data_IF_622047497343
#
_entry.id   IF_622047497343
#
_cell.length_a   1.000
_cell.length_b   1.000
_cell.length_c   1.000
_cell.angle_alpha   90.00
_cell.angle_beta   90.00
_cell.angle_gamma   90.00
#
_symmetry.space_group_name_H-M   'P 1'
#
loop_
_entity.id
_entity.type
_entity.pdbx_description
1 polymer ?
#
# COMPACT_ATOMS: atom_id res chain seq x y z
N UNK A 1 7.53 -24.74 9.36
CA UNK A 1 6.66 -24.24 9.76
C UNK A 1 5.73 -23.75 8.74
N UNK A 2 3.84 -24.03 9.10
CA UNK A 2 2.83 -23.74 8.22
C UNK A 2 2.71 -22.16 8.23
N UNK A 3 3.16 -21.31 7.68
CA UNK A 3 2.41 -19.57 7.67
C UNK A 3 1.15 -19.34 7.19
N UNK A 4 0.48 -18.56 7.80
CA UNK A 4 -1.23 -18.42 7.21
C UNK A 4 -0.40 -16.64 6.92
N UNK A 5 -0.79 -16.23 5.34
CA UNK A 5 -1.02 -14.97 5.00
C UNK A 5 -2.30 -14.77 4.89
N UNK A 6 -2.58 -13.05 5.29
CA UNK A 6 -3.58 -12.96 4.86
C UNK A 6 -3.50 -11.59 4.54
N UNK A 7 -3.99 -11.38 3.02
CA UNK A 7 -3.49 -10.26 2.11
C UNK A 7 -5.18 -9.45 1.69
N UNK A 8 -5.01 -8.28 1.50
CA UNK A 8 -6.31 -7.49 1.42
C UNK A 8 -6.61 -6.48 0.68
N UNK A 9 -5.05 -5.93 -0.09
CA UNK A 9 -5.47 -4.50 -0.92
C UNK A 9 -4.13 -5.14 -1.55
N UNK A 10 -3.33 -4.25 -2.79
CA UNK A 10 -2.33 -4.75 -3.67
C UNK A 10 -1.10 -3.90 -2.76
N UNK A 11 -1.09 -3.16 -1.91
CA UNK A 11 0.17 -3.09 -0.89
C UNK A 11 0.52 -4.35 -0.26
N UNK A 12 -0.49 -4.92 0.31
CA UNK A 12 -0.39 -6.25 0.68
C UNK A 12 0.26 -7.11 0.52
N UNK A 13 -0.18 -7.57 -0.75
CA UNK A 13 0.31 -8.26 -2.05
C UNK A 13 1.76 -7.92 -2.34
N UNK A 14 2.20 -6.98 -2.67
CA UNK A 14 3.51 -6.42 -3.09
C UNK A 14 4.45 -6.72 -1.51
N UNK A 15 3.69 -6.37 -0.78
CA UNK A 15 4.71 -7.00 0.48
C UNK A 15 5.03 -8.59 0.82
N UNK A 16 3.39 -8.87 0.48
CA UNK A 16 3.31 -10.37 0.84
C UNK A 16 4.26 -11.44 -0.30
N UNK A 17 4.27 -10.74 -1.85
CA UNK A 17 5.19 -11.83 -2.91
C UNK A 17 6.54 -11.29 -2.67
N UNK A 18 7.16 -10.33 -1.83
CA UNK A 18 8.86 -10.10 -1.53
C UNK A 18 8.81 -11.07 -0.17
N UNK A 19 8.20 -11.02 1.14
CA UNK A 19 7.91 -12.27 2.00
C UNK A 19 8.23 -13.86 1.53
N UNK A 20 7.70 -13.49 0.72
CA UNK A 20 7.28 -15.01 0.41
C UNK A 20 8.41 -15.96 -0.56
N UNK A 21 9.36 -14.73 -1.41
CA UNK A 21 10.62 -14.71 -1.98
C UNK A 21 11.46 -14.86 -0.62
N UNK A 22 11.20 -15.10 0.74
CA UNK A 22 12.54 -15.18 1.84
C UNK A 22 12.04 -16.52 2.29
N UNK A 23 10.88 -16.33 2.87
CA UNK A 23 10.33 -17.41 3.53
C UNK A 23 9.96 -18.75 3.40
N UNK A 24 9.58 -18.81 1.69
CA UNK A 24 9.08 -19.79 1.09
C UNK A 24 9.89 -20.97 0.72
N UNK A 25 10.93 -20.68 1.06
CA UNK A 25 12.14 -21.68 0.68
C UNK A 25 12.20 -22.97 2.01
N UNK A 26 12.08 -21.97 3.50
CA UNK A 26 12.05 -23.15 4.42
C UNK A 26 10.17 -23.61 5.27
N UNK A 27 9.84 -23.06 4.51
CA UNK A 27 8.09 -22.83 5.02
C UNK A 27 7.35 -23.41 4.11
N UNK A 28 5.72 -23.82 4.69
CA UNK A 28 4.46 -23.62 3.94
C UNK A 28 3.79 -22.48 3.91
N UNK A 29 3.56 -21.97 3.02
CA UNK A 29 2.79 -20.80 2.62
C UNK A 29 1.85 -21.06 2.60
N UNK A 30 0.71 -21.12 3.09
CA UNK A 30 -0.83 -20.39 3.01
C UNK A 30 -1.19 -19.62 2.79
N UNK A 31 -1.71 -18.80 1.47
CA UNK A 31 -2.16 -17.40 1.27
C UNK A 31 -3.94 -17.54 1.08
N UNK A 32 -4.56 -16.36 2.07
CA UNK A 32 -5.83 -15.89 1.57
C UNK A 32 -5.84 -14.38 1.26
N UNK A 33 -7.16 -14.33 0.21
CA UNK A 33 -7.05 -12.79 -0.18
C UNK A 33 -8.25 -12.52 -0.61
N UNK A 34 -9.22 -11.84 -0.85
CA UNK A 34 -10.55 -11.67 -0.59
C UNK A 34 -10.70 -10.71 -2.27
N UNK A 35 -11.87 -10.94 -2.90
CA UNK A 35 -12.39 -10.26 -3.95
C UNK A 35 -12.10 -8.63 -3.80
N UNK A 36 -11.30 -8.25 -4.60
CA UNK A 36 -11.23 -6.64 -4.61
C UNK A 36 -10.46 -6.55 -5.92
N UNK A 37 -11.46 -5.72 -7.04
CA UNK A 37 -10.78 -5.30 -8.24
C UNK A 37 -9.46 -4.76 -8.66
N UNK A 38 -9.04 -4.04 -7.26
CA UNK A 38 -7.94 -3.46 -7.52
C UNK A 38 -6.49 -4.20 -7.45
N UNK A 39 -6.76 -5.34 -6.00
CA UNK A 39 -6.07 -6.28 -5.74
C UNK A 39 -5.69 -7.11 -7.10
N UNK A 40 -7.32 -7.66 -7.71
CA UNK A 40 -7.11 -8.65 -8.69
C UNK A 40 -6.34 -7.97 -10.00
N UNK A 41 -6.03 -6.85 -10.39
CA UNK A 41 -5.11 -5.61 -11.44
C UNK A 41 -3.82 -6.28 -10.78
N UNK A 42 -3.11 -6.22 -9.53
CA UNK A 42 -1.63 -6.44 -9.17
C UNK A 42 -1.77 -8.02 -9.51
N UNK A 43 -2.54 -8.65 -8.88
CA UNK A 43 -2.46 -10.83 -8.93
C UNK A 43 -2.17 -10.65 -10.54
N UNK A 44 -2.40 -10.32 -11.36
CA UNK A 44 -2.57 -10.43 -12.98
C UNK A 44 -0.97 -10.12 -12.97
N UNK A 45 -0.33 -9.36 -12.68
CA UNK A 45 0.88 -8.97 -13.07
C UNK A 45 2.22 -9.54 -12.35
N UNK A 46 2.03 -9.34 -10.76
CA UNK A 46 2.71 -10.29 -9.88
C UNK A 46 2.21 -11.66 -9.45
N UNK A 47 3.40 -12.62 -10.11
CA UNK A 47 3.40 -14.08 -9.41
C UNK A 47 3.81 -13.70 -8.08
N UNK A 48 2.95 -15.16 -7.81
CA UNK A 48 3.27 -15.59 -6.16
C UNK A 48 3.27 -17.16 -6.95
N UNK A 49 4.04 -18.07 -5.68
CA UNK A 49 4.26 -19.27 -5.87
C UNK A 49 3.13 -19.99 -4.69
N UNK A 50 2.66 -19.27 -3.93
CA UNK A 50 1.37 -19.97 -3.32
C UNK A 50 0.37 -19.62 -3.75
N UNK A 51 -0.57 -20.75 -3.69
CA UNK A 51 -1.96 -20.97 -3.80
C UNK A 51 -2.99 -19.93 -3.27
N UNK A 52 -3.36 -18.70 -4.14
CA UNK A 52 -4.40 -17.94 -4.14
C UNK A 52 -5.98 -18.89 -3.36
N UNK A 53 -6.32 -18.49 -1.88
CA UNK A 53 -7.30 -19.08 -1.69
C UNK A 53 -8.08 -17.66 -1.44
N UNK A 54 -8.99 -17.49 -2.43
CA UNK A 54 -10.10 -16.17 -2.57
C UNK A 54 -11.22 -16.41 -1.47
N UNK A 55 -11.56 -15.95 -0.82
CA UNK A 55 -12.09 -15.73 0.76
C UNK A 55 -12.86 -14.45 0.65
N UNK A 56 -14.30 -14.15 0.74
CA UNK A 56 -15.30 -13.26 0.81
C UNK A 56 -14.91 -12.05 -0.37
N UNK A 57 -15.44 -11.01 -0.27
CA UNK A 57 -14.81 -9.91 -0.88
C UNK A 57 -15.13 -8.86 -0.46
N UNK A 58 -14.88 -7.37 -0.71
CA UNK A 58 -14.88 -6.29 -0.37
C UNK A 58 -15.77 -5.58 -0.46
N UNK A 59 -16.54 -5.21 1.07
CA UNK A 59 -17.67 -4.63 1.11
C UNK A 59 -17.95 -3.36 0.69
N UNK A 60 -17.20 -2.56 -0.75
CA UNK A 60 -17.75 -1.32 -1.33
C UNK A 60 -17.37 -0.27 -0.08
N UNK A 61 -18.44 0.97 -0.63
CA UNK A 61 -18.08 1.97 0.49
C UNK A 61 -19.27 2.16 1.88
N UNK A 62 -20.16 1.34 1.46
CA UNK A 62 -21.16 1.12 2.52
C UNK A 62 -20.81 0.67 4.09
N UNK A 63 -20.83 1.53 5.13
CA UNK A 63 -20.64 0.71 6.31
C UNK A 63 -21.40 -0.43 6.66
N UNK A 64 -22.60 -0.44 6.28
CA UNK A 64 -23.59 -1.68 6.78
C UNK A 64 -22.63 -3.00 5.89
N UNK A 65 -22.58 -2.61 4.60
CA UNK A 65 -21.94 -3.86 3.06
C UNK A 65 -20.19 -4.33 4.36
N UNK A 66 -19.52 -3.36 4.50
CA UNK A 66 -18.47 -4.12 5.21
C UNK A 66 -18.59 -4.58 5.93
N UNK A 67 -19.06 -4.04 6.94
CA UNK A 67 -19.80 -4.98 8.19
C UNK A 67 -20.15 -6.40 7.96
N UNK A 68 -20.95 -6.69 7.48
CA UNK A 68 -21.79 -7.95 6.64
C UNK A 68 -20.45 -8.51 5.84
N UNK A 69 -20.04 -8.26 5.07
CA UNK A 69 -18.91 -9.09 4.09
C UNK A 69 -17.76 -9.07 4.84
N UNK A 70 -17.59 -8.47 6.36
CA UNK A 70 -16.48 -8.78 7.16
C UNK A 70 -16.83 -9.76 8.04
N UNK A 71 -17.78 -9.93 8.35
CA UNK A 71 -18.63 -10.65 9.25
C UNK A 71 -18.65 -11.93 8.35
N UNK A 72 -19.17 -12.33 7.65
CA UNK A 72 -19.37 -13.42 6.27
C UNK A 72 -17.12 -14.16 6.43
N UNK A 73 -16.89 -13.02 6.00
CA UNK A 73 -15.40 -13.85 6.04
C UNK A 73 -14.85 -14.06 7.08
N UNK A 74 -14.73 -13.78 8.07
CA UNK A 74 -14.56 -14.22 9.44
C UNK A 74 -15.38 -15.52 9.67
N UNK A 75 -16.40 -16.01 9.13
CA UNK A 75 -17.09 -16.88 9.33
C UNK A 75 -16.45 -17.68 8.42
N UNK A 76 -16.08 -17.89 7.15
CA UNK A 76 -15.13 -18.49 6.20
C UNK A 76 -14.00 -19.02 6.54
N UNK A 77 -13.57 -17.95 6.94
CA UNK A 77 -12.05 -18.19 7.61
C UNK A 77 -12.09 -18.99 8.43
N UNK A 78 -12.72 -19.08 9.51
CA UNK A 78 -13.20 -19.73 11.06
C UNK A 78 -13.48 -21.50 10.60
N UNK A 79 -13.63 -21.72 9.53
CA UNK A 79 -14.26 -22.93 8.54
C UNK A 79 -12.89 -23.38 8.32
N UNK A 80 -12.28 -22.71 7.17
CA UNK A 80 -11.37 -22.84 6.33
C UNK A 80 -9.74 -23.59 7.18
N UNK A 81 -9.78 -22.18 8.28
CA UNK A 81 -8.35 -22.40 8.74
C UNK A 81 -8.14 -23.59 9.31
N UNK A 82 -8.55 -24.28 10.41
CA UNK A 82 -8.89 -25.48 11.39
C UNK A 82 -7.49 -26.33 10.49
N UNK A 83 -8.05 -27.04 9.13
CA UNK A 83 -7.80 -27.77 8.41
C UNK A 83 -6.74 -27.49 7.72
N UNK A 84 -6.52 -25.98 7.92
CA UNK A 84 -5.24 -25.79 7.52
C UNK A 84 -3.81 -25.79 8.06
N UNK A 85 -4.11 -25.86 9.67
CA UNK A 85 -3.49 -25.77 10.72
C UNK A 85 -2.28 -24.91 10.82
N UNK A 86 -2.34 -23.61 10.58
CA UNK A 86 -1.33 -22.92 10.47
C UNK A 86 -0.53 -22.71 12.11
N UNK A 87 0.75 -22.44 11.99
CA UNK A 87 1.82 -22.72 13.26
C UNK A 87 1.94 -21.08 13.44
N UNK A 88 1.61 -20.16 12.28
CA UNK A 88 1.77 -18.74 12.59
C UNK A 88 0.59 -18.24 11.54
N UNK A 89 -0.04 -16.83 12.04
CA UNK A 89 -0.72 -15.69 11.10
C UNK A 89 0.22 -14.57 11.00
N UNK A 90 0.21 -13.86 9.42
CA UNK A 90 0.91 -12.85 9.00
C UNK A 90 -0.20 -11.92 8.32
N UNK A 91 -0.46 -10.84 9.01
CA UNK A 91 -1.47 -9.88 8.15
C UNK A 91 -0.92 -8.55 8.24
N UNK A 92 -1.71 -7.84 7.19
CA UNK A 92 -1.53 -6.41 7.10
C UNK A 92 -2.97 -5.77 7.59
N UNK A 93 -3.30 -5.57 8.73
CA UNK A 93 -4.07 -5.35 9.26
C UNK A 93 -5.53 -5.86 8.65
N UNK A 94 -5.69 -7.24 8.97
CA UNK A 94 -6.90 -7.86 8.72
C UNK A 94 -7.76 -8.39 9.43
N UNK A 95 -8.75 -7.61 10.16
CA UNK A 95 -9.58 -7.73 11.59
C UNK A 95 -9.77 -9.08 11.75
N UNK A 96 -10.42 -10.10 10.53
CA UNK A 96 -10.57 -11.24 9.79
C UNK A 96 -9.86 -12.25 10.21
N UNK A 97 -8.55 -11.82 10.11
CA UNK A 97 -7.73 -12.96 10.51
C UNK A 97 -6.98 -12.86 11.26
N UNK A 98 -6.64 -11.66 12.29
CA UNK A 98 -7.03 -11.00 13.98
C UNK A 98 -7.84 -11.85 14.49
N UNK A 99 -8.89 -11.70 14.36
CA UNK A 99 -10.30 -12.55 14.86
C UNK A 99 -10.42 -13.87 14.92
N UNK A 100 -10.40 -14.61 13.93
CA UNK A 100 -9.85 -16.16 13.68
C UNK A 100 -8.49 -16.88 14.23
N UNK A 101 -7.68 -16.20 14.24
CA UNK A 101 -6.00 -16.25 14.82
C UNK A 101 -6.11 -16.49 16.63
N UNK A 102 -6.83 -15.66 16.79
CA UNK A 102 -7.08 -15.30 18.63
C UNK A 102 -8.12 -16.20 18.73
N UNK A 103 -9.27 -16.59 18.25
CA UNK A 103 -10.09 -17.66 18.52
C UNK A 103 -9.32 -19.24 18.33
N UNK A 104 -8.50 -19.08 17.86
CA UNK A 104 -8.16 -20.36 17.06
C UNK A 104 -6.73 -21.02 18.26
N UNK A 105 -6.10 -19.65 19.00
CA UNK A 105 -5.19 -19.85 19.57
C UNK A 105 -3.99 -20.08 18.70
N UNK A 106 -4.26 -19.34 17.27
CA UNK A 106 -2.55 -19.42 16.57
C UNK A 106 -2.08 -17.98 16.55
N UNK A 107 -0.57 -18.06 16.83
CA UNK A 107 0.02 -16.59 17.61
C UNK A 107 -0.30 -16.07 16.01
N UNK A 108 -0.24 -14.27 16.21
CA UNK A 108 -0.58 -13.82 15.11
C UNK A 108 0.64 -12.89 14.99
N UNK A 109 1.43 -12.48 13.78
CA UNK A 109 2.64 -11.36 13.74
C UNK A 109 1.28 -10.36 12.76
N UNK A 110 0.94 -8.99 13.31
CA UNK A 110 0.74 -8.11 12.62
C UNK A 110 1.71 -7.04 11.76
N UNK A 111 2.17 -6.82 11.06
CA UNK A 111 2.86 -5.96 10.18
C UNK A 111 1.74 -5.36 9.51
N UNK A 112 2.24 -3.33 10.05
CA UNK A 112 1.00 -2.61 10.14
C UNK A 112 1.94 -1.10 10.08
N UNK A 113 1.75 -0.59 8.99
CA UNK A 113 1.73 1.28 9.32
C UNK A 113 1.04 2.34 9.19
N UNK A 114 0.15 2.07 9.17
CA UNK A 114 -1.66 2.84 9.54
C UNK A 114 -2.02 2.75 11.09
N UNK A 115 -1.53 3.62 11.56
CA UNK A 115 -1.93 3.29 13.87
C UNK A 115 -3.35 4.49 13.40
N UNK A 116 -3.17 5.16 12.50
CA UNK A 116 -4.65 6.14 12.51
C UNK A 116 -6.07 5.42 11.91
N UNK A 117 -5.98 4.26 11.51
CA UNK A 117 -6.78 3.63 11.02
C UNK A 117 -7.44 2.56 12.45
N UNK A 118 -8.36 3.92 13.12
CA UNK A 118 -8.54 3.79 14.11
C UNK A 118 -9.28 1.86 14.50
N UNK A 119 -10.48 2.31 13.80
CA UNK A 119 -11.52 0.62 13.87
C UNK A 119 -10.87 -0.51 13.07
N UNK A 120 -10.00 -0.07 12.48
CA UNK A 120 -8.92 -1.50 12.17
C UNK A 120 -7.71 -1.70 13.06
N UNK A 121 -7.28 -0.84 13.91
CA UNK A 121 -5.88 -0.81 15.09
C UNK A 121 -6.96 -1.64 16.03
N UNK A 122 -8.20 -0.95 16.89
CA UNK A 122 -8.92 -2.24 17.46
C UNK A 122 -9.58 -3.03 17.85
N UNK A 123 -9.48 -3.44 16.38
CA UNK A 123 -10.00 -5.18 15.76
C UNK A 123 -8.57 -5.85 15.63
N UNK A 124 -7.57 -5.40 15.51
CA UNK A 124 -6.67 -6.30 15.03
C UNK A 124 -5.11 -6.21 15.90
N UNK A 125 -4.54 -5.03 16.65
CA UNK A 125 -3.68 -4.48 17.38
C UNK A 125 -3.66 -5.49 18.87
N UNK A 126 -4.84 -5.62 19.67
CA UNK A 126 -5.08 -5.91 20.72
C UNK A 126 -5.30 -7.81 20.69
N UNK A 127 -5.53 -8.22 19.46
CA UNK A 127 -5.35 -9.83 19.07
C UNK A 127 -4.64 -10.25 18.62
N UNK A 128 -3.20 -9.61 18.47
CA UNK A 128 -1.90 -9.92 17.50
C UNK A 128 -1.31 -9.71 18.79
N UNK A 129 0.09 -10.96 18.64
CA UNK A 129 1.32 -10.92 19.40
C UNK A 129 1.77 -10.06 19.14
N UNK A 130 2.36 -9.79 18.23
CA UNK A 130 3.32 -8.57 17.98
C UNK A 130 2.26 -7.73 16.88
N UNK A 131 2.86 -6.32 16.90
CA UNK A 131 2.82 -5.24 15.96
C UNK A 131 3.98 -5.31 14.89
N UNK A 132 4.32 -5.18 14.09
CA UNK A 132 5.76 -5.00 13.37
C UNK A 132 5.51 -4.00 12.32
N UNK A 133 6.32 -2.70 12.75
CA UNK A 133 5.83 -1.24 11.84
C UNK A 133 7.54 -1.02 11.92
N UNK A 134 7.03 0.04 10.74
CA UNK A 134 7.99 0.88 10.09
C UNK A 134 8.47 2.09 11.18
N UNK A 135 9.82 2.30 11.78
CA UNK A 135 10.72 2.79 12.88
C UNK A 135 10.16 4.36 13.11
N UNK A 136 9.75 5.22 12.03
CA UNK A 136 9.38 6.28 11.65
C UNK A 136 8.25 6.76 12.12
N UNK A 137 7.12 5.78 12.47
CA UNK A 137 6.02 5.29 13.93
C UNK A 137 6.17 5.59 15.06
N UNK A 138 5.73 6.27 15.63
CA UNK A 138 6.16 6.81 17.13
C UNK A 138 5.08 5.40 17.86
N UNK A 139 6.10 4.96 18.63
CA UNK A 139 5.03 3.49 19.72
C UNK A 139 4.12 3.94 19.89
N UNK A 140 3.99 5.54 20.52
CA UNK A 140 2.45 5.32 21.50
C UNK A 140 1.70 5.80 20.70
N UNK A 141 1.93 5.67 19.48
CA UNK A 141 0.62 5.58 18.79
C UNK A 141 -0.42 4.29 18.26
N UNK A 142 0.59 3.00 18.97
CA UNK A 142 -0.39 1.86 18.74
C UNK A 142 -0.47 1.47 20.10
N UNK A 143 -0.08 2.23 21.28
CA UNK A 143 0.22 1.93 22.50
C UNK A 143 -1.50 2.36 23.43
N UNK A 144 -2.17 3.20 22.23
CA UNK A 144 -4.06 3.72 22.04
C UNK A 144 -4.78 2.64 22.38
N UNK A 145 -4.22 1.02 21.45
CA UNK A 145 -4.78 -0.20 21.15
C UNK A 145 -4.48 -0.93 22.16
N UNK A 146 -3.82 -1.15 23.08
CA UNK A 146 -3.05 -1.96 24.15
C UNK A 146 -2.50 -3.73 23.44
N UNK A 147 -1.70 -3.16 22.59
CA UNK A 147 -0.91 -4.01 21.96
C UNK A 147 -0.24 -5.11 22.95
N UNK A 148 -0.01 -6.31 22.39
CA UNK A 148 0.74 -6.89 23.08
C UNK A 148 2.55 -6.54 22.85
N UNK A 149 3.71 -7.16 21.28
CA UNK A 149 4.71 -6.53 21.35
C UNK A 149 4.78 -6.26 20.47
N UNK A 150 5.60 -4.48 20.73
CA UNK A 150 5.92 -3.49 19.79
C UNK A 150 7.47 -3.96 19.21
N UNK A 151 7.37 -4.16 17.80
CA UNK A 151 8.34 -4.10 16.91
C UNK A 151 8.59 -3.33 15.78
N UNK A 152 9.51 -2.85 15.81
CA UNK A 152 10.12 -1.49 14.75
C UNK A 152 10.86 -1.77 13.57
N UNK A 153 10.65 -2.15 12.57
CA UNK A 153 11.76 -2.48 11.59
C UNK A 153 12.61 -1.26 10.84
N UNK A 154 13.42 -0.95 10.23
CA UNK A 154 13.99 -0.11 9.94
C UNK A 154 14.76 0.45 8.34
N UNK A 155 12.77 0.34 7.70
CA UNK A 155 12.55 0.78 6.67
C UNK A 155 11.04 0.79 6.50
N UNK A 156 10.62 1.42 5.24
CA UNK A 156 9.34 1.66 4.61
C UNK A 156 8.76 0.27 3.79
N UNK A 157 7.75 0.38 3.68
CA UNK A 157 6.98 -0.95 3.08
C UNK A 157 7.29 -0.84 1.79
N UNK A 158 7.35 0.23 0.61
CA UNK A 158 7.49 -0.15 -0.52
C UNK A 158 8.85 -0.17 -0.92
N UNK A 159 10.01 -0.23 -0.23
CA UNK A 159 11.68 -0.88 -0.41
C UNK A 159 11.45 -2.50 -0.59
N UNK A 160 10.33 -3.18 -0.23
CA UNK A 160 9.94 -4.54 -0.27
C UNK A 160 10.05 -5.00 -1.69
N UNK A 161 9.30 -4.09 -2.08
CA UNK A 161 9.21 -4.19 -4.21
C UNK A 161 9.83 -3.37 -5.01
N UNK A 162 10.09 -1.98 -4.74
CA UNK A 162 10.98 -1.19 -5.13
C UNK A 162 12.34 -1.24 -5.66
N UNK A 163 12.95 -1.77 -4.54
CA UNK A 163 14.26 -2.91 -4.50
C UNK A 163 14.49 -4.19 -5.55
N UNK A 164 13.30 -4.77 -5.65
CA UNK A 164 13.50 -6.12 -6.26
C UNK A 164 12.85 -6.15 -7.98
N UNK A 165 13.62 -5.12 -8.57
CA UNK A 165 13.39 -5.13 -10.36
C UNK A 165 13.22 -6.45 -10.84
N UNK A 166 13.63 -7.78 -10.51
CA UNK A 166 13.39 -8.77 -10.90
C UNK A 166 11.60 -9.38 -10.50
N UNK A 167 11.38 -8.77 -9.98
CA UNK A 167 9.68 -8.87 -10.05
C UNK A 167 8.18 -7.84 -10.57
N UNK A 168 9.69 -6.94 -10.98
CA UNK A 168 8.90 -5.66 -12.03
C UNK A 168 7.70 -6.43 -12.88
N UNK A 169 6.93 -6.20 -13.43
CA UNK A 169 6.37 -6.99 -14.68
C UNK A 169 6.47 -5.84 -15.88
N UNK A 170 6.37 -6.28 -17.12
CA UNK A 170 6.72 -5.48 -18.24
C UNK A 170 5.88 -4.41 -18.16
N UNK A 171 6.39 -3.72 -18.72
CA UNK A 171 5.48 -2.22 -18.96
C UNK A 171 4.40 -2.20 -20.16
N UNK A 172 3.37 -1.80 -19.42
CA UNK A 172 2.27 -1.75 -20.33
C UNK A 172 1.98 0.00 -21.44
N UNK A 173 1.20 0.08 -22.11
CA UNK A 173 0.99 1.29 -22.65
C UNK A 173 0.85 2.54 -21.88
N UNK A 174 0.56 2.91 -20.84
CA UNK A 174 0.53 3.95 -19.91
C UNK A 174 1.73 4.12 -18.79
N UNK A 175 2.36 3.13 -19.12
CA UNK A 175 3.42 3.13 -18.46
C UNK A 175 4.67 3.61 -18.77
N UNK A 176 4.82 2.92 -20.48
CA UNK A 176 5.67 4.22 -20.95
C UNK A 176 5.02 5.32 -21.50
N UNK A 177 3.76 5.19 -21.42
CA UNK A 177 3.30 6.84 -21.68
C UNK A 177 4.02 7.53 -20.75
N UNK A 178 3.73 7.64 -19.48
CA UNK A 178 4.39 7.98 -17.75
C UNK A 178 5.98 8.24 -18.10
N UNK A 179 6.55 8.20 -19.09
CA UNK A 179 8.27 7.99 -19.24
C UNK A 179 8.05 9.83 -20.09
N UNK A 180 8.34 10.80 -18.78
CA UNK A 180 8.78 12.06 -19.15
C UNK A 180 7.35 13.02 -18.58
N UNK A 181 6.40 12.21 -18.44
CA UNK A 181 5.13 13.20 -17.89
C UNK A 181 5.14 13.35 -16.52
N UNK A 182 4.14 14.48 -16.02
CA UNK A 182 3.92 14.51 -14.94
C UNK A 182 2.68 13.69 -14.46
N UNK A 183 2.80 12.94 -13.24
CA UNK A 183 1.64 11.53 -12.99
C UNK A 183 0.77 12.42 -11.88
N UNK A 184 -0.24 12.17 -11.58
CA UNK A 184 -1.55 12.44 -10.74
C UNK A 184 -1.94 10.96 -9.93
N UNK A 185 -2.02 10.93 -9.31
CA UNK A 185 -2.97 9.63 -8.45
C UNK A 185 -3.91 9.92 -7.95
N UNK A 186 -5.10 9.81 -8.24
CA UNK A 186 -6.34 10.55 -7.17
C UNK A 186 -6.64 9.41 -6.31
N UNK A 187 -7.35 10.25 -4.94
CA UNK A 187 -7.23 9.91 -3.43
C UNK A 187 -8.49 8.61 -3.53
N UNK A 188 -8.02 8.43 -2.71
CA UNK A 188 -8.88 7.01 -2.06
C UNK A 188 -10.72 7.02 -1.31
N UNK A 189 -11.55 7.76 -2.19
CA UNK A 189 -12.61 8.79 -1.73
C UNK A 189 -13.96 7.36 -1.07
N UNK A 190 -13.94 6.23 -1.95
CA UNK A 190 -14.36 5.05 -0.76
C UNK A 190 -13.65 4.98 0.53
N UNK A 191 -12.33 5.15 0.90
CA UNK A 191 -12.36 5.28 2.06
C UNK A 191 -13.51 5.57 3.18
N UNK A 192 -12.98 5.55 4.22
CA UNK A 192 -14.22 5.94 5.34
C UNK A 192 -13.51 7.83 6.12
N UNK A 193 -12.37 7.95 5.22
CA UNK A 193 -12.22 9.17 5.55
C UNK A 193 -11.64 10.61 4.77
N UNK A 194 -12.29 10.42 3.26
CA UNK A 194 -12.16 11.36 2.34
C UNK A 194 -13.61 11.48 1.21
N UNK A 195 -13.73 12.37 1.26
CA UNK A 195 -14.95 12.95 0.58
C UNK A 195 -15.08 14.19 -0.51
N UNK A 196 -14.05 13.92 -1.60
CA UNK A 196 -13.60 14.87 -2.26
C UNK A 196 -13.44 14.22 -3.89
N UNK A 197 -14.70 14.61 -5.14
CA UNK A 197 -14.53 14.42 -6.43
C UNK A 197 -13.54 15.15 -7.59
N UNK A 198 -12.94 16.27 -6.70
CA UNK A 198 -12.29 17.52 -7.21
C UNK A 198 -10.73 16.91 -7.99
N UNK A 199 -10.67 15.88 -8.36
CA UNK A 199 -9.23 15.10 -8.98
C UNK A 199 -9.15 15.75 -10.63
N UNK A 200 -10.57 15.55 -10.89
CA UNK A 200 -9.96 15.58 -12.17
C UNK A 200 -9.69 17.02 -12.84
N UNK A 201 -10.75 17.96 -12.00
CA UNK A 201 -10.78 19.32 -12.02
C UNK A 201 -9.34 20.09 -12.13
N UNK A 202 -8.85 19.28 -10.74
CA UNK A 202 -7.36 19.43 -10.33
C UNK A 202 -6.26 19.25 -11.30
N UNK A 203 -6.59 18.04 -12.07
CA UNK A 203 -5.49 17.74 -13.29
C UNK A 203 -6.21 18.35 -14.37
N UNK A 204 -6.77 18.62 -14.86
CA UNK A 204 -7.20 20.07 -16.12
C UNK A 204 -6.43 21.15 -15.31
N UNK A 205 -7.24 22.22 -14.11
CA UNK A 205 -5.65 23.16 -14.22
C UNK A 205 -4.75 23.24 -14.04
N UNK A 206 -3.74 22.07 -13.13
CA UNK A 206 -2.92 21.37 -13.64
C UNK A 206 -1.89 21.69 -14.79
N UNK A 207 -2.77 20.76 -15.80
CA UNK A 207 -2.56 21.01 -17.28
C UNK A 207 -2.22 21.91 -17.86
N UNK A 208 -3.23 22.87 -17.54
CA UNK A 208 -2.91 24.13 -18.11
C UNK A 208 -1.82 24.88 -17.50
N UNK A 209 -1.20 24.99 -16.63
CA UNK A 209 -0.40 25.64 -16.61
C UNK A 209 1.03 24.95 -16.19
N UNK A 210 1.06 23.46 -17.18
CA UNK A 210 2.09 22.74 -17.80
C UNK A 210 2.06 22.28 -19.12
N UNK A 211 1.81 23.80 -20.06
CA UNK A 211 1.74 23.44 -21.66
C UNK A 211 2.40 22.15 -21.89
N UNK A 212 3.94 22.69 -21.71
CA UNK A 212 4.98 21.75 -22.52
C UNK A 212 4.83 20.58 -21.65
N UNK A 213 4.09 20.33 -20.91
CA UNK A 213 4.43 18.69 -19.99
C UNK A 213 3.03 17.58 -20.50
N UNK A 214 3.77 16.49 -20.46
CA UNK A 214 2.35 15.63 -20.56
C UNK A 214 1.75 15.49 -19.33
N UNK A 215 0.58 15.17 -18.71
CA UNK A 215 -0.01 14.84 -17.60
C UNK A 215 -1.15 13.73 -17.20
N UNK A 216 -0.88 12.96 -16.41
CA UNK A 216 -1.45 11.78 -16.26
C UNK A 216 -1.72 11.75 -15.68
N UNK A 217 -3.91 11.11 -15.26
CA UNK A 217 -4.23 11.40 -13.79
C UNK A 217 -4.79 10.09 -13.98
N UNK A 218 -4.46 9.24 -12.68
CA UNK A 218 -4.42 8.45 -12.72
C UNK A 218 -5.91 7.66 -11.47
N UNK A 219 -6.71 6.96 -12.24
CA UNK A 219 -8.11 6.88 -11.40
C UNK A 219 -8.34 6.01 -10.87
N UNK A 220 -8.87 5.97 -9.85
CA UNK A 220 -9.77 4.50 -9.33
C UNK A 220 -10.87 3.97 -10.08
N UNK A 221 -11.55 4.13 -10.15
CA UNK A 221 -12.98 4.23 -10.40
C UNK A 221 -13.57 4.34 -11.91
N UNK A 222 -12.68 4.91 -12.53
CA UNK A 222 -12.58 5.27 -14.00
C UNK A 222 -12.54 3.73 -14.93
N UNK A 223 -13.04 3.20 -16.01
CA UNK A 223 -12.45 2.53 -16.94
C UNK A 223 -12.12 3.04 -18.39
N UNK A 224 -11.22 2.76 -18.60
CA UNK A 224 -10.50 3.02 -19.87
C UNK A 224 -9.17 4.44 -20.03
N UNK A 225 -9.45 5.17 -21.26
CA UNK A 225 -8.99 6.35 -20.86
C UNK A 225 -9.09 7.48 -22.13
N UNK A 226 -9.31 8.04 -21.64
CA UNK A 226 -10.01 9.81 -22.34
C UNK A 226 -8.28 10.95 -22.00
N UNK A 227 -8.54 11.63 -23.69
CA UNK A 227 -7.33 12.33 -23.73
C UNK A 227 -8.01 14.29 -23.85
N UNK A 228 -7.85 14.92 -22.91
CA UNK A 228 -7.71 16.41 -23.12
C UNK A 228 -6.26 17.51 -23.07
N UNK A 229 -5.80 17.41 -24.54
CA UNK A 229 -5.37 18.18 -25.02
C UNK A 229 -3.68 17.60 -24.45
N UNK A 230 -2.83 17.79 -23.25
CA UNK A 230 -1.44 17.44 -23.03
C UNK A 230 -1.87 16.46 -21.57
N UNK A 231 -3.68 16.99 -21.41
CA UNK A 231 -4.11 15.37 -20.06
C UNK A 231 -4.47 13.93 -20.11
N UNK A 232 -4.25 13.31 -20.23
CA UNK A 232 -4.58 11.91 -20.14
C UNK A 232 -4.83 11.30 -18.80
N UNK A 233 -6.42 10.87 -18.87
CA UNK A 233 -7.65 10.44 -17.69
C UNK A 233 -6.93 8.75 -18.12
N UNK A 234 -6.58 8.46 -16.97
CA UNK A 234 -6.55 6.51 -17.28
C UNK A 234 -7.23 6.11 -15.73
N UNK A 235 -8.14 5.32 -16.49
CA UNK A 235 -8.66 4.02 -15.11
C UNK A 235 -8.42 2.48 -15.43
N UNK A 236 -6.96 2.13 -15.41
CA UNK A 236 -6.89 0.71 -15.99
C UNK A 236 -5.70 0.08 -14.84
N UNK A 237 -4.92 -0.96 -15.05
CA UNK A 237 -3.92 -2.00 -14.76
C UNK A 237 -2.72 -0.88 -14.57
N UNK A 238 -1.80 -0.98 -14.14
CA UNK A 238 -0.60 -0.37 -13.72
C UNK A 238 0.28 -0.90 -12.89
N UNK A 239 1.36 -0.96 -12.46
CA UNK A 239 2.31 -1.29 -11.28
C UNK A 239 3.40 0.04 -11.34
N UNK A 240 2.54 0.54 -9.73
CA UNK A 240 2.98 1.93 -9.08
C UNK A 240 4.59 2.56 -9.86
N UNK A 241 5.64 1.55 -9.26
CA UNK A 241 7.00 1.88 -9.43
C UNK A 241 7.27 1.85 -10.77
N UNK A 242 6.76 1.34 -12.24
CA UNK A 242 6.57 1.31 -13.24
C UNK A 242 6.23 2.57 -14.20
N UNK A 243 4.92 3.35 -13.83
CA UNK A 243 4.82 4.24 -13.84
C UNK A 243 5.34 5.72 -13.22
N UNK A 244 6.09 5.17 -12.22
CA UNK A 244 6.96 6.43 -11.61
C UNK A 244 8.32 6.85 -11.75
N UNK A 245 8.99 5.65 -12.18
CA UNK A 245 10.56 5.10 -12.79
C UNK A 245 10.67 6.73 -13.50
N UNK A 246 10.47 6.99 -14.73
CA UNK A 246 11.15 7.89 -15.18
C UNK A 246 10.09 8.97 -15.60
N UNK A 247 9.07 9.32 -14.48
CA UNK A 247 8.06 10.63 -14.11
C UNK A 247 8.64 11.55 -14.06
N UNK A 248 8.46 12.95 -14.63
CA UNK A 248 9.53 13.77 -14.66
C UNK A 248 9.11 14.43 -13.13
N UNK A 249 7.51 14.20 -12.59
CA UNK A 249 7.00 14.63 -10.79
C UNK A 249 5.79 13.73 -10.74
N UNK A 250 5.33 13.52 -9.73
CA UNK A 250 4.48 12.54 -9.11
C UNK A 250 3.87 13.47 -8.41
N UNK A 251 2.44 13.80 -8.31
CA UNK A 251 1.82 14.49 -6.99
C UNK A 251 0.40 13.79 -6.72
N UNK A 252 0.67 12.96 -5.52
CA UNK A 252 -0.22 12.29 -4.77
C UNK A 252 -1.79 12.91 -3.87
N UNK A 253 -2.55 12.57 -3.96
CA UNK A 253 -3.83 12.90 -2.88
C UNK A 253 -4.00 12.01 -1.94
N UNK A 254 -2.66 11.73 -1.55
CA UNK A 254 -2.50 10.27 -0.29
C UNK A 254 -2.00 9.15 -1.25
N UNK A 255 -2.24 7.93 -0.46
CA UNK A 255 -1.75 6.40 -0.29
C UNK A 255 -0.13 6.39 -0.52
N UNK A 256 0.32 5.14 -0.80
CA UNK A 256 1.53 4.29 -0.95
C UNK A 256 2.21 5.29 -1.98
N UNK A 257 1.97 5.65 -3.06
CA UNK A 257 2.87 5.59 -4.08
C UNK A 257 3.29 6.93 -3.61
N UNK A 258 3.27 7.97 -2.72
CA UNK A 258 3.69 9.11 -1.95
C UNK A 258 5.15 8.61 -1.58
N UNK A 259 5.15 7.65 -0.86
CA UNK A 259 6.52 6.72 -0.96
C UNK A 259 6.92 6.21 -1.69
N UNK A 260 6.30 5.51 -2.91
CA UNK A 260 7.37 5.29 -3.82
C UNK A 260 8.11 6.29 -4.71
N UNK A 261 7.29 7.21 -5.25
CA UNK A 261 7.77 8.01 -5.62
C UNK A 261 9.13 8.69 -5.22
N UNK A 262 8.85 9.03 -4.09
CA UNK A 262 10.14 9.50 -2.81
C UNK A 262 11.40 8.52 -3.49
N UNK A 263 11.00 7.18 -2.79
CA UNK A 263 11.84 6.21 -2.98
C UNK A 263 12.75 5.98 -4.46
N UNK A 264 12.06 6.33 -5.93
CA UNK A 264 12.46 6.25 -6.30
C UNK A 264 13.32 7.57 -7.07
N UNK A 265 13.27 8.58 -6.22
CA UNK A 265 14.11 9.82 -6.14
C UNK A 265 13.21 10.82 -7.55
N UNK A 266 11.91 10.54 -7.53
CA UNK A 266 10.68 11.25 -8.33
C UNK A 266 10.53 12.64 -7.74
N UNK A 267 10.64 14.07 -8.47
CA UNK A 267 9.78 14.75 -7.29
C UNK A 267 8.44 14.48 -7.33
N UNK A 268 8.48 14.60 -6.00
CA UNK A 268 7.05 14.24 -5.61
C UNK A 268 6.32 15.27 -4.45
N UNK A 269 5.62 15.22 -4.61
CA UNK A 269 4.22 16.38 -4.03
C UNK A 269 2.78 15.76 -3.44
N UNK A 270 2.89 15.77 -2.31
CA UNK A 270 1.08 15.74 -2.02
C UNK A 270 0.65 16.45 -1.93
N UNK A 271 -0.57 16.81 -2.64
CA UNK A 271 -1.88 17.62 -2.48
C UNK A 271 -2.89 16.84 -1.29
N UNK A 272 -2.97 16.09 -0.57
CA UNK A 272 -3.90 15.19 0.29
C UNK A 272 -4.23 16.48 1.25
N UNK A 273 -5.68 16.62 1.51
CA UNK A 273 -6.07 17.77 1.81
C UNK A 273 -6.31 17.33 3.64
N UNK A 274 -6.40 15.89 4.04
CA UNK A 274 -6.42 15.47 5.58
C UNK A 274 -5.06 15.57 6.01
N UNK A 275 -5.02 14.70 7.35
CA UNK A 275 -3.97 14.95 8.10
C UNK A 275 -3.00 13.78 7.40
N UNK A 276 -1.40 14.15 7.08
CA UNK A 276 -0.72 13.55 6.59
C UNK A 276 0.03 12.37 7.27
N UNK A 277 0.17 11.44 6.90
CA UNK A 277 1.06 10.25 7.60
C UNK A 277 1.88 10.40 8.14
N UNK A 278 2.72 9.24 9.24
CA UNK A 278 3.55 9.61 9.76
C UNK A 278 5.24 9.43 8.83
N UNK A 279 4.79 8.62 7.76
CA UNK A 279 5.51 8.58 6.87
C UNK A 279 5.76 9.80 5.38
N UNK A 280 4.55 10.28 5.24
CA UNK A 280 4.45 11.19 4.55
C UNK A 280 5.56 12.65 5.15
N UNK A 281 4.65 12.80 6.83
CA UNK A 281 5.81 13.75 7.35
C UNK A 281 6.88 13.60 7.68
N UNK A 282 7.89 12.57 7.73
CA UNK A 282 9.32 11.92 7.31
C UNK A 282 9.50 12.28 6.08
N UNK A 283 8.77 12.05 5.12
CA UNK A 283 9.87 12.33 3.52
C UNK A 283 9.46 13.56 3.75
N UNK A 284 8.83 14.29 4.22
CA UNK A 284 8.81 16.26 3.92
C UNK A 284 10.17 16.88 4.70
N UNK A 285 10.05 15.85 5.79
CA UNK A 285 11.40 16.46 6.94
C UNK A 285 12.34 15.86 5.87
N UNK A 286 12.60 15.19 5.05
CA UNK A 286 14.06 15.05 4.75
C UNK A 286 14.10 15.40 3.30
N UNK A 287 13.09 16.09 2.83
CA UNK A 287 12.66 17.09 1.65
C UNK A 287 12.36 16.06 0.72
N UNK A 288 12.50 14.57 0.28
CA UNK A 288 11.94 13.89 -0.36
C UNK A 288 10.42 14.26 -0.76
N UNK A 289 9.59 14.36 -0.09
CA UNK A 289 7.93 14.70 -0.77
C UNK A 289 8.16 16.43 -0.31
N UNK A 290 7.19 16.39 -0.95
CA UNK A 290 6.83 18.45 -0.95
C UNK A 290 5.64 18.57 -0.98
N UNK A 291 4.63 19.75 0.33
CA UNK A 291 3.78 19.99 0.71
C UNK A 291 3.53 20.83 -0.27
N UNK A 292 2.79 21.55 -1.21
CA UNK A 292 2.65 23.20 -1.60
C UNK A 292 1.09 23.58 -0.95
N UNK A 293 1.05 24.97 -0.66
CA UNK A 293 0.46 25.41 -0.29
C UNK A 293 -0.81 25.63 -1.16
N UNK A 294 -0.66 25.48 -2.47
CA UNK A 294 -1.45 25.85 -3.47
C UNK A 294 -1.08 24.84 -4.85
N UNK A 295 -2.17 24.96 -6.29
CA UNK A 295 -1.84 24.76 -7.48
C UNK A 295 -0.55 25.66 -7.82
N UNK A 296 -1.08 26.46 -7.70
CA UNK A 296 0.34 27.67 -8.00
C UNK A 296 1.64 27.63 -8.07
N UNK A 297 2.02 27.14 -6.10
CA UNK A 297 3.11 26.62 -5.90
C UNK A 297 3.54 25.03 -6.12
N UNK A 298 2.46 24.40 -7.09
CA UNK A 298 2.75 23.05 -7.50
C UNK A 298 3.40 23.20 -8.88
N UNK A 299 3.01 23.85 -9.30
CA UNK A 299 2.98 23.86 -11.18
C UNK A 299 4.61 24.38 -10.82
N UNK A 300 5.13 25.78 -9.98
CA UNK A 300 6.19 26.23 -9.47
C UNK A 300 7.31 25.29 -9.24
N UNK A 301 6.70 23.94 -8.23
CA UNK A 301 7.97 23.25 -7.96
C UNK A 301 7.99 22.21 -9.18
N UNK A 302 7.23 21.72 -9.97
CA UNK A 302 7.10 20.93 -11.31
C UNK A 302 8.54 21.28 -11.75
N UNK A 303 8.36 22.50 -12.38
CA UNK A 303 8.78 23.76 -13.59
C UNK A 303 9.94 23.61 -12.93
N UNK A 304 10.25 24.40 -11.68
CA UNK A 304 12.29 24.49 -11.40
C UNK A 304 12.42 22.95 -10.84
N UNK A 305 14.09 22.97 -11.19
CA UNK A 305 14.76 21.88 -10.78
C UNK A 305 15.60 22.44 -9.21
N UNK A 306 14.48 21.50 -8.37
CA UNK A 306 14.28 20.86 -6.99
C UNK A 306 14.94 19.36 -6.87
N UNK A 307 16.24 19.05 -6.29
CA UNK A 307 17.18 17.95 -5.98
C UNK A 307 16.21 17.27 -5.06
N UNK A 308 15.85 16.16 -5.35
CA UNK A 308 15.17 15.48 -4.54
C UNK A 308 16.18 14.71 -3.47
N UNK A 309 16.18 14.47 -1.67
CA UNK A 309 16.85 13.76 -1.12
C UNK A 309 16.60 12.13 -1.99
N UNK A 310 17.86 11.53 -2.14
CA UNK A 310 18.36 10.09 -2.70
C UNK A 310 18.10 9.49 -0.70
N UNK A 311 17.41 8.78 -0.62
CA UNK A 311 16.78 7.81 0.55
C UNK A 311 17.78 6.31 0.46
N UNK A 312 18.62 5.94 1.46
CA UNK A 312 19.51 4.62 1.21
C UNK A 312 18.54 4.34 1.95
N UNK A 313 17.42 3.56 2.20
CA UNK A 313 16.80 2.16 3.17
C UNK A 313 17.28 1.31 2.95
N UNK A 314 16.79 0.36 3.92
CA UNK A 314 17.29 -1.13 3.72
C UNK A 314 15.64 -1.45 2.98
N UNK A 315 15.73 -3.01 2.36
CA UNK A 315 14.42 -3.79 2.54
C UNK A 315 14.12 -4.13 2.83
N UNK A 316 12.30 -3.66 3.33
CA UNK A 316 11.22 -3.76 4.24
C UNK A 316 11.38 -5.36 4.53
N UNK A 317 11.16 -6.57 3.30
CA UNK A 317 10.96 -7.62 3.05
C UNK A 317 12.01 -8.66 4.41
N UNK A 318 13.27 -8.23 4.07
CA UNK A 318 14.37 -8.66 4.62
C UNK A 318 14.43 -8.11 5.83
N UNK A 319 13.84 -6.98 6.22
CA UNK A 319 13.81 -6.45 7.98
C UNK A 319 12.41 -7.26 8.40
N UNK A 320 11.10 -7.13 8.03
CA UNK A 320 10.55 -8.08 8.35
C UNK A 320 10.24 -9.37 8.55
N UNK A 321 10.97 -10.09 7.72
CA UNK A 321 11.91 -11.60 7.53
C UNK A 321 12.48 -11.76 9.01
N UNK A 322 13.62 -10.82 9.32
CA UNK A 322 14.10 -11.27 10.25
C UNK A 322 13.67 -11.06 11.19
N UNK A 323 12.37 -10.00 11.75
CA UNK A 323 11.67 -10.04 12.74
C UNK A 323 10.78 -11.48 12.82
N UNK A 324 10.34 -11.66 11.92
CA UNK A 324 9.26 -13.12 12.30
C UNK A 324 10.33 -13.84 12.75
N UNK A 325 11.65 -14.43 11.57
CA UNK A 325 11.95 -15.15 12.28
C UNK A 325 12.78 -14.81 13.65
N UNK A 326 13.22 -13.51 14.22
CA UNK A 326 13.35 -14.22 15.58
C UNK A 326 12.29 -13.91 16.81
N UNK A 327 11.04 -13.86 16.01
CA UNK A 327 9.75 -14.13 17.12
C UNK A 327 9.46 -14.99 17.34
N UNK A 328 9.01 -16.02 16.05
CA UNK A 328 8.32 -17.30 15.52
C UNK A 328 9.30 -18.18 15.33
N UNK A 329 10.29 -18.27 15.40
CA UNK A 329 11.22 -19.57 14.76
C UNK A 329 10.91 -19.52 13.82
N UNK A 330 10.66 -18.58 12.70
CA UNK A 330 10.19 -19.29 11.34
C UNK A 330 11.89 -19.15 10.55
N UNK A 331 11.82 -20.51 9.24
CA UNK A 331 13.08 -20.63 8.73
C UNK A 331 13.07 -19.80 7.97
#
# INVERSE_FOLDING_TARGET
>A
MKIWFDVLTPKHYLMFASLERLLGKGNDIFLTTREYEELERVKARIKVKATDNVVGRHGGGRKEEKLIESTKRAYELSRLIPGQRPQLTVSFGSPEAARVSFGLGIPHALVCDSPHSFFVGRLTVPLSDAVIYPWVIPSKSWKQYGPGKLVKYHSLDPTAWIMHREMWPQKNSIEKAAEGAVVIREEEYMSSYVHSNGALDFAVELSRMLPDHRVILLRRYFKGSEVHGNLTVYGGEFFGPNVLEKAVAFVGRGGTMNAEAALLGVKSFTMYPGELTYIDRYLIKIGALSKPSGINELASGILHDKKTAKLRLHDASEAVSAVLRKIYSVN
#
